data_IF_567168337822
#
_entry.id   IF_567168337822
#
_cell.length_a   1.000
_cell.length_b   1.000
_cell.length_c   1.000
_cell.angle_alpha   90.00
_cell.angle_beta   90.00
_cell.angle_gamma   90.00
#
_symmetry.space_group_name_H-M   'P 1'
#
loop_
_entity.id
_entity.type
_entity.pdbx_description
1 polymer ?
#
# COMPACT_ATOMS: atom_id res chain seq x y z
N UNK A 1 -56.53 63.01 -4.70
CA UNK A 1 -56.01 62.12 -4.08
C UNK A 1 -56.58 60.74 -3.56
N UNK A 2 -56.48 59.66 -3.33
CA UNK A 2 -57.11 58.42 -3.44
C UNK A 2 -56.43 58.08 -1.93
N UNK A 3 -57.41 57.68 -0.95
CA UNK A 3 -57.08 57.39 0.11
C UNK A 3 -58.17 55.87 0.61
N UNK A 4 -57.51 54.79 0.88
CA UNK A 4 -58.78 53.23 0.92
C UNK A 4 -58.39 52.99 2.45
N UNK A 5 -59.74 52.70 2.49
CA UNK A 5 -60.15 52.13 3.95
C UNK A 5 -60.84 50.51 3.82
N UNK A 6 -60.75 49.21 3.96
CA UNK A 6 -60.07 48.99 4.74
C UNK A 6 -60.79 47.91 5.78
N UNK A 7 -61.47 47.09 4.91
CA UNK A 7 -62.48 45.93 5.55
C UNK A 7 -61.74 44.95 6.62
N UNK A 8 -61.54 45.01 7.66
CA UNK A 8 -61.05 43.94 8.86
C UNK A 8 -62.66 42.87 8.94
N UNK A 9 -61.64 41.45 8.40
CA UNK A 9 -62.80 40.76 8.71
C UNK A 9 -62.01 39.18 9.74
N UNK A 10 -62.25 39.12 10.73
CA UNK A 10 -61.82 38.07 11.81
C UNK A 10 -62.30 36.70 11.62
N UNK A 11 -61.41 35.88 11.64
CA UNK A 11 -62.09 34.54 11.11
C UNK A 11 -60.69 33.44 12.22
N UNK A 12 -60.82 33.30 13.81
CA UNK A 12 -61.92 31.90 13.15
C UNK A 12 -61.13 30.90 13.71
N UNK A 13 -60.36 30.32 14.54
CA UNK A 13 -59.57 29.26 15.13
C UNK A 13 -60.03 28.15 14.21
N UNK A 14 -58.40 27.29 14.33
CA UNK A 14 -58.89 25.72 14.71
C UNK A 14 -57.46 25.03 14.82
N UNK A 15 -57.35 24.35 15.70
CA UNK A 15 -56.62 23.18 16.46
C UNK A 15 -56.08 22.55 15.43
N UNK A 16 -55.29 21.83 14.98
CA UNK A 16 -55.28 20.77 13.99
C UNK A 16 -54.32 19.62 14.66
N UNK A 17 -55.21 19.00 15.13
CA UNK A 17 -54.91 17.24 15.90
C UNK A 17 -54.04 16.67 14.99
N UNK A 18 -52.80 16.97 14.40
CA UNK A 18 -52.45 16.23 12.98
C UNK A 18 -51.54 14.92 13.20
N UNK A 19 -52.09 13.57 13.16
CA UNK A 19 -51.81 12.38 13.17
C UNK A 19 -50.05 11.91 13.00
N UNK A 20 -49.28 12.26 14.17
CA UNK A 20 -47.55 12.19 14.75
C UNK A 20 -47.11 10.40 14.42
N UNK A 21 -48.07 9.52 14.48
CA UNK A 21 -47.76 8.35 14.94
C UNK A 21 -46.88 7.62 13.51
N UNK A 22 -47.60 7.91 12.41
CA UNK A 22 -47.36 7.41 10.58
C UNK A 22 -45.72 7.39 10.58
N UNK A 23 -45.58 8.91 10.95
CA UNK A 23 -43.96 9.65 10.09
C UNK A 23 -42.90 9.66 10.75
N UNK A 24 -43.20 8.71 12.32
CA UNK A 24 -42.62 8.53 13.25
C UNK A 24 -42.27 6.90 13.03
N UNK A 25 -42.77 6.09 12.54
CA UNK A 25 -42.87 4.70 11.91
C UNK A 25 -41.96 4.75 10.43
N UNK A 26 -42.47 5.39 9.90
CA UNK A 26 -41.83 5.53 8.10
C UNK A 26 -40.25 6.03 8.39
N UNK A 27 -39.83 7.08 9.21
CA UNK A 27 -38.34 7.65 9.37
C UNK A 27 -37.64 6.81 10.18
N UNK A 28 -38.26 5.60 10.57
CA UNK A 28 -37.26 4.71 11.44
C UNK A 28 -36.99 3.47 10.51
N UNK A 29 -37.55 3.52 9.86
CA UNK A 29 -38.05 2.31 8.43
C UNK A 29 -37.25 2.61 7.46
N UNK A 30 -36.79 4.30 7.48
CA UNK A 30 -36.06 4.39 6.28
C UNK A 30 -34.34 4.56 6.82
N UNK A 31 -34.07 4.83 7.95
CA UNK A 31 -32.99 4.88 8.80
C UNK A 31 -32.29 3.31 8.80
N UNK A 32 -33.18 2.54 9.01
CA UNK A 32 -32.58 1.23 9.23
C UNK A 32 -32.35 0.04 7.72
N UNK A 33 -32.89 1.28 7.03
CA UNK A 33 -32.22 0.65 5.60
C UNK A 33 -31.81 1.07 5.00
N UNK A 34 -31.24 2.61 5.83
CA UNK A 34 -30.17 3.08 4.75
C UNK A 34 -28.28 2.67 5.68
N UNK A 35 -28.98 2.29 7.20
CA UNK A 35 -28.20 1.61 7.62
C UNK A 35 -27.48 0.47 6.99
N UNK A 36 -28.58 -0.25 6.85
CA UNK A 36 -28.22 -2.03 5.74
C UNK A 36 -27.66 -1.73 5.07
N UNK A 37 -27.80 -0.86 3.60
CA UNK A 37 -27.46 -0.40 2.70
C UNK A 37 -25.39 0.01 2.67
N UNK A 38 -25.59 1.20 4.16
CA UNK A 38 -24.36 1.45 4.24
C UNK A 38 -23.26 0.25 4.98
N UNK A 39 -23.91 -0.84 5.85
CA UNK A 39 -22.76 -1.90 5.94
C UNK A 39 -22.59 -3.20 4.90
N UNK A 40 -23.86 -3.52 4.20
CA UNK A 40 -23.41 -4.09 3.35
C UNK A 40 -22.62 -3.52 1.96
N UNK A 41 -22.25 -2.52 2.04
CA UNK A 41 -21.20 -1.43 0.98
C UNK A 41 -19.86 -1.45 1.60
N UNK A 42 -19.84 -1.68 3.16
CA UNK A 42 -18.22 -1.75 3.40
C UNK A 42 -17.73 -2.88 3.43
N UNK A 43 -18.54 -4.33 3.20
CA UNK A 43 -17.67 -5.74 3.00
C UNK A 43 -16.81 -5.52 1.96
N UNK A 44 -17.31 -4.71 0.65
CA UNK A 44 -16.07 -5.55 -0.22
C UNK A 44 -15.27 -4.53 -1.30
N UNK A 45 -14.88 -3.87 0.49
CA UNK A 45 -13.08 -3.20 -0.25
C UNK A 45 -11.97 -4.34 0.40
N UNK A 46 -12.27 -5.07 0.41
CA UNK A 46 -10.55 -6.02 0.96
C UNK A 46 -10.54 -7.22 0.68
N UNK A 47 -10.52 -7.69 -0.60
CA UNK A 47 -10.25 -8.61 -1.43
C UNK A 47 -8.39 -8.07 -1.50
N UNK A 48 -7.85 -7.91 -0.64
CA UNK A 48 -6.67 -8.11 -0.87
C UNK A 48 -5.97 -9.22 -2.27
N UNK A 49 -5.59 -8.76 -2.63
CA UNK A 49 -5.31 -10.01 -4.11
C UNK A 49 -4.25 -10.84 -3.78
N UNK A 50 -4.41 -11.66 -3.70
CA UNK A 50 -3.61 -12.72 -3.67
C UNK A 50 -2.43 -12.76 -4.43
N UNK A 51 -1.15 -12.28 -3.47
CA UNK A 51 0.16 -12.28 -4.71
C UNK A 51 0.36 -13.35 -4.73
N UNK A 52 -0.27 -13.57 -6.27
CA UNK A 52 0.71 -15.21 -7.09
C UNK A 52 1.96 -15.87 -6.49
N UNK A 53 1.76 -16.64 -5.70
CA UNK A 53 2.88 -17.30 -5.14
C UNK A 53 4.26 -17.76 -5.97
N UNK A 54 3.93 -17.80 -7.54
CA UNK A 54 4.53 -17.84 -8.55
C UNK A 54 5.59 -17.02 -8.78
N UNK A 55 4.96 -15.67 -8.32
CA UNK A 55 5.52 -14.12 -8.70
C UNK A 55 6.81 -13.93 -7.49
N UNK A 56 6.64 -14.73 -6.64
CA UNK A 56 8.34 -14.44 -5.78
C UNK A 56 9.08 -15.95 -6.21
N UNK A 57 8.67 -17.22 -6.99
CA UNK A 57 9.74 -17.77 -8.11
C UNK A 57 10.29 -17.06 -8.83
N UNK A 58 10.35 -16.48 -9.33
CA UNK A 58 10.52 -15.86 -10.59
C UNK A 58 12.19 -15.08 -10.58
N UNK A 59 11.99 -14.65 -9.09
CA UNK A 59 13.53 -13.75 -8.90
C UNK A 59 14.84 -14.97 -8.11
N UNK A 60 15.81 -14.89 -8.12
CA UNK A 60 16.72 -15.17 -7.84
C UNK A 60 16.64 -14.19 -5.96
N UNK A 61 16.81 -15.04 -4.41
CA UNK A 61 16.93 -14.65 -3.60
C UNK A 61 17.94 -13.50 -3.24
N UNK A 62 17.58 -12.33 -2.80
CA UNK A 62 18.34 -11.00 -2.70
C UNK A 62 18.93 -11.51 -1.28
N UNK A 63 20.61 -11.64 -1.02
CA UNK A 63 20.70 -11.73 0.30
C UNK A 63 21.83 -10.75 0.93
N UNK A 64 21.89 -10.55 2.13
CA UNK A 64 22.74 -9.81 2.75
C UNK A 64 22.78 -8.18 2.67
N UNK A 65 21.74 -7.55 2.58
CA UNK A 65 21.54 -6.38 2.33
C UNK A 65 22.28 -5.49 3.08
N UNK A 66 23.58 -4.43 2.64
CA UNK A 66 23.79 -3.49 3.65
C UNK A 66 23.61 -2.35 2.53
N UNK A 67 23.45 -1.51 3.59
CA UNK A 67 23.52 0.25 3.16
C UNK A 67 24.66 0.98 3.11
N UNK A 68 24.82 1.87 2.70
CA UNK A 68 26.04 2.86 3.05
C UNK A 68 25.78 4.13 3.87
N UNK A 69 26.55 4.28 4.75
CA UNK A 69 26.90 5.04 5.71
C UNK A 69 25.89 6.34 5.16
N UNK A 70 26.30 7.08 3.74
CA UNK A 70 25.47 7.92 3.00
C UNK A 70 23.90 7.82 2.53
N UNK A 71 23.94 6.46 2.70
CA UNK A 71 22.06 6.09 2.20
C UNK A 71 22.10 5.88 1.10
N UNK A 72 23.08 6.57 -0.21
CA UNK A 72 22.87 6.31 -1.59
C UNK A 72 23.45 5.33 -1.84
N UNK A 73 23.74 4.07 -1.48
CA UNK A 73 24.13 2.72 -2.47
C UNK A 73 23.93 1.52 -1.22
N UNK A 74 23.63 0.47 -1.64
CA UNK A 74 22.95 -0.87 -1.35
C UNK A 74 24.17 -2.12 -2.03
N UNK A 75 24.55 -2.66 -1.09
CA UNK A 75 25.31 -3.63 -1.56
C UNK A 75 24.25 -5.14 -1.05
N UNK A 76 24.19 -6.09 -1.98
CA UNK A 76 23.28 -7.17 -2.09
C UNK A 76 24.25 -8.26 -2.73
N UNK A 77 24.39 -9.86 -1.82
CA UNK A 77 24.55 -11.02 -2.23
C UNK A 77 23.68 -11.21 -3.49
N UNK A 78 23.75 -11.32 -4.64
CA UNK A 78 23.05 -12.52 -5.76
C UNK A 78 23.81 -13.82 -6.23
N UNK A 79 22.57 -14.34 -6.43
CA UNK A 79 22.65 -15.75 -6.98
C UNK A 79 22.56 -15.68 -8.75
N UNK A 80 23.33 -15.89 -9.36
CA UNK A 80 22.93 -15.88 -11.24
C UNK A 80 23.13 -16.92 -11.27
N UNK A 81 22.05 -17.45 -11.92
CA UNK A 81 21.54 -18.52 -12.78
C UNK A 81 21.68 -18.64 -14.14
N UNK A 82 22.84 -18.84 -14.90
CA UNK A 82 23.21 -18.55 -16.32
C UNK A 82 22.64 -19.85 -17.18
N UNK A 83 21.88 -20.79 -16.80
CA UNK A 83 20.49 -21.43 -17.68
C UNK A 83 21.64 -22.16 -18.04
N UNK A 84 22.81 -22.64 -18.34
CA UNK A 84 23.44 -23.99 -18.63
C UNK A 84 24.25 -24.62 -17.38
N UNK A 85 23.67 -25.72 -16.90
CA UNK A 85 24.49 -26.86 -16.03
C UNK A 85 24.20 -26.29 -14.62
N UNK A 86 24.39 -27.09 -13.58
CA UNK A 86 24.27 -26.95 -12.20
C UNK A 86 25.66 -25.71 -11.69
N UNK A 87 26.07 -24.51 -12.33
CA UNK A 87 27.10 -23.71 -11.78
C UNK A 87 26.09 -22.87 -11.49
N UNK A 88 25.85 -22.28 -10.39
CA UNK A 88 25.47 -21.44 -9.64
C UNK A 88 26.72 -20.21 -9.42
N UNK A 89 26.23 -19.64 -9.84
CA UNK A 89 27.27 -18.34 -9.52
C UNK A 89 26.91 -17.25 -8.88
N UNK A 90 27.23 -17.20 -7.67
CA UNK A 90 27.78 -15.73 -6.87
C UNK A 90 27.91 -14.49 -7.25
N UNK A 91 27.58 -13.91 -7.06
CA UNK A 91 27.74 -12.15 -7.29
C UNK A 91 27.58 -11.13 -6.19
N UNK A 92 28.10 -10.02 -5.89
CA UNK A 92 28.03 -9.08 -4.94
C UNK A 92 27.72 -8.25 -5.65
N UNK A 93 26.66 -7.43 -6.02
CA UNK A 93 25.90 -6.03 -6.61
C UNK A 93 25.94 -5.13 -6.00
N UNK A 94 26.27 -3.55 -6.45
CA UNK A 94 26.13 -2.26 -5.49
C UNK A 94 25.08 -1.97 -6.35
N UNK A 95 24.35 -1.09 -6.20
CA UNK A 95 22.66 -0.51 -6.68
C UNK A 95 22.85 1.01 -5.81
N UNK A 96 22.57 1.54 -6.41
CA UNK A 96 22.14 2.97 -6.79
C UNK A 96 20.38 3.25 -5.65
N UNK A 97 20.69 3.94 -4.76
CA UNK A 97 19.34 4.28 -3.67
C UNK A 97 18.24 6.04 -4.73
N UNK A 98 17.26 5.58 -5.22
CA UNK A 98 16.06 5.21 -4.79
C UNK A 98 16.13 4.36 -6.41
N UNK A 99 16.85 4.50 -7.28
CA UNK A 99 16.91 3.78 -8.51
C UNK A 99 16.66 2.18 -8.61
N UNK A 100 17.52 1.59 -7.45
CA UNK A 100 18.28 -0.04 -7.57
C UNK A 100 18.32 -0.13 -8.74
N UNK A 101 19.29 0.85 -9.77
CA UNK A 101 20.09 0.62 -10.54
C UNK A 101 21.46 0.18 -10.50
N UNK A 102 21.51 -1.02 -10.65
CA UNK A 102 23.60 -2.06 -10.42
C UNK A 102 24.25 -0.90 -11.13
N UNK A 103 25.39 -0.10 -10.23
CA UNK A 103 26.28 0.53 -10.51
C UNK A 103 27.73 -0.28 -10.56
N UNK A 104 28.02 -1.37 -9.75
CA UNK A 104 29.00 -2.13 -9.67
C UNK A 104 28.68 -3.69 -9.23
N UNK A 105 29.42 -4.27 -10.05
CA UNK A 105 29.53 -5.95 -9.48
C UNK A 105 30.36 -6.50 -9.61
N UNK A 106 30.99 -7.73 -8.38
CA UNK A 106 32.33 -8.12 -8.02
C UNK A 106 31.72 -10.13 -8.42
N UNK A 107 32.17 -10.65 -9.28
CA UNK A 107 31.60 -11.98 -9.39
C UNK A 107 32.83 -12.41 -8.27
N UNK A 108 32.33 -13.67 -8.13
CA UNK A 108 33.18 -14.82 -7.09
C UNK A 108 33.58 -16.49 -7.82
N UNK A 109 34.48 -16.61 -7.81
CA UNK A 109 35.10 -17.36 -8.04
C UNK A 109 33.76 -19.37 -8.09
N UNK A 110 33.47 -20.14 -8.63
CA UNK A 110 32.73 -21.81 -7.93
C UNK A 110 32.91 -21.32 -6.79
N UNK A 111 31.70 -21.92 -5.77
CA UNK A 111 31.54 -22.62 -4.69
C UNK A 111 31.97 -21.06 -3.98
N UNK A 112 31.89 -20.47 -3.86
CA UNK A 112 32.77 -18.96 -3.32
C UNK A 112 31.61 -18.11 -3.71
N UNK A 113 31.29 -17.36 -1.94
CA UNK A 113 30.03 -16.43 -1.52
C UNK A 113 30.33 -15.62 -0.73
N UNK A 114 30.25 -14.38 -0.94
CA UNK A 114 30.00 -13.17 0.07
C UNK A 114 29.88 -13.49 0.98
N UNK A 115 31.02 -13.81 2.23
CA UNK A 115 30.56 -13.59 3.46
C UNK A 115 30.15 -12.43 4.39
N UNK A 116 31.47 -11.68 5.01
CA UNK A 116 30.71 -10.45 5.57
C UNK A 116 30.72 -9.25 4.80
N UNK A 117 29.64 -8.27 4.46
CA UNK A 117 29.88 -7.03 4.13
C UNK A 117 29.93 -6.16 4.80
N UNK A 118 30.59 -5.32 4.73
CA UNK A 118 31.11 -3.83 5.47
C UNK A 118 30.82 -2.74 4.85
N UNK A 119 30.74 -1.23 5.13
CA UNK A 119 30.69 -0.37 4.97
C UNK A 119 32.50 0.61 5.26
N UNK A 120 32.70 0.88 5.00
CA UNK A 120 34.48 1.16 5.43
C UNK A 120 34.45 3.06 5.26
N UNK A 121 33.36 3.29 4.48
CA UNK A 121 32.87 4.75 4.29
C UNK A 121 31.93 5.00 2.91
N UNK A 122 31.82 6.03 2.35
CA UNK A 122 30.21 6.10 1.41
C UNK A 122 30.48 5.66 0.12
N UNK A 123 31.64 4.81 -0.03
CA UNK A 123 32.31 4.65 -1.34
C UNK A 123 33.39 3.45 -1.35
N UNK A 124 33.59 2.95 -0.43
CA UNK A 124 34.30 1.85 -0.16
C UNK A 124 33.91 1.22 1.04
N UNK A 125 33.98 -0.88 0.55
CA UNK A 125 33.67 -1.88 0.80
C UNK A 125 34.32 -2.74 1.10
N UNK A 126 34.50 -3.31 2.55
CA UNK A 126 35.42 -4.85 2.51
C UNK A 126 33.82 -5.92 2.55
N UNK A 127 34.83 -6.71 1.91
CA UNK A 127 33.87 -8.16 1.52
C UNK A 127 35.26 -9.25 1.79
N UNK A 128 34.95 -10.10 2.70
CA UNK A 128 35.27 -11.46 2.85
C UNK A 128 34.53 -12.49 2.36
N UNK A 129 35.31 -13.53 1.72
CA UNK A 129 34.91 -14.48 0.78
C UNK A 129 34.91 -15.81 1.88
N UNK A 130 33.47 -16.50 1.49
CA UNK A 130 33.38 -17.74 2.31
C UNK A 130 33.11 -18.86 1.38
N UNK A 131 33.33 -19.96 1.66
CA UNK A 131 33.60 -21.54 1.21
C UNK A 131 32.28 -22.22 1.46
#
# INVERSE_FOLDING_TARGET
MQATAGTVVCHGGRHAQGNSQGEIVMLHHYRLLLGAVLMCAGFAANAAGLLPAMDFARHPPIRNPVISPDGRHLAVSLTVDEGKGDAVRHELAIMQLPSLRITARLGFAPHTLAGQVVWVGDNRLLVSEAR
#
